data_IF_034350521354
#
_entry.id   IF_034350521354
#
_cell.length_a   1.000
_cell.length_b   1.000
_cell.length_c   1.000
_cell.angle_alpha   90.00
_cell.angle_beta   90.00
_cell.angle_gamma   90.00
#
_symmetry.space_group_name_H-M   'P 1'
#
loop_
_entity.id
_entity.type
_entity.pdbx_description
1 polymer ?
#
# COMPACT_ATOMS: atom_id res chain seq x y z
N UNK A 1 -8.29 15.74 -22.97
CA UNK A 1 -7.92 14.82 -22.39
C UNK A 1 -9.51 14.85 -20.82
N UNK A 2 -8.77 16.31 -20.25
CA UNK A 2 -9.54 15.92 -18.61
C UNK A 2 -11.13 16.47 -18.90
N UNK A 3 -11.55 16.92 -20.27
CA UNK A 3 -12.98 17.42 -19.88
C UNK A 3 -13.81 16.18 -20.01
N UNK A 4 -13.42 15.07 -20.98
CA UNK A 4 -13.44 13.68 -20.78
C UNK A 4 -13.43 12.91 -19.55
N UNK A 5 -12.31 13.11 -19.43
CA UNK A 5 -12.17 12.12 -17.82
C UNK A 5 -13.18 12.78 -16.87
N UNK A 6 -13.47 13.78 -16.33
CA UNK A 6 -14.52 15.10 -15.54
C UNK A 6 -15.60 13.99 -16.13
N UNK A 7 -16.26 13.15 -17.26
CA UNK A 7 -17.06 12.97 -17.80
C UNK A 7 -17.69 11.82 -17.14
N UNK A 8 -16.92 11.22 -17.03
CA UNK A 8 -16.40 9.53 -16.37
C UNK A 8 -16.93 9.62 -15.25
N UNK A 9 -18.03 8.91 -14.46
CA UNK A 9 -18.98 8.94 -13.26
C UNK A 9 -18.06 7.60 -12.02
N UNK A 10 -17.08 6.94 -12.62
CA UNK A 10 -16.67 6.32 -11.90
C UNK A 10 -15.08 5.91 -12.22
N UNK A 11 -14.35 5.66 -10.87
CA UNK A 11 -12.65 5.48 -10.75
C UNK A 11 -12.52 4.42 -11.85
N UNK A 12 -13.10 3.20 -11.98
CA UNK A 12 -13.61 2.28 -13.00
C UNK A 12 -12.97 2.81 -15.05
N UNK A 13 -14.32 3.74 -14.96
CA UNK A 13 -14.27 4.04 -16.03
C UNK A 13 -13.23 4.79 -16.37
N UNK A 14 -13.02 5.65 -15.10
CA UNK A 14 -11.88 6.50 -15.77
C UNK A 14 -9.89 6.03 -15.88
N UNK A 15 -10.32 4.94 -15.23
CA UNK A 15 -8.75 4.23 -15.46
C UNK A 15 -8.90 3.11 -15.97
N UNK A 16 -10.25 3.12 -17.36
CA UNK A 16 -10.40 2.07 -18.38
C UNK A 16 -9.91 3.33 -19.67
N UNK A 17 -10.20 4.29 -19.32
CA UNK A 17 -9.86 5.49 -20.87
C UNK A 17 -8.55 5.80 -20.35
N UNK A 18 -7.86 5.67 -19.00
CA UNK A 18 -6.29 6.06 -18.84
C UNK A 18 -5.74 4.48 -19.02
N UNK A 19 -6.16 3.21 -19.66
CA UNK A 19 -5.05 2.15 -19.86
C UNK A 19 -4.14 2.02 -20.83
N UNK A 20 -4.62 3.24 -21.74
CA UNK A 20 -3.35 3.43 -22.54
C UNK A 20 -2.22 3.63 -21.70
N UNK A 21 -2.21 4.43 -20.68
CA UNK A 21 -0.82 4.47 -19.54
C UNK A 21 -0.25 3.09 -19.65
N UNK A 22 -0.86 2.07 -19.33
CA UNK A 22 -0.77 0.97 -18.48
C UNK A 22 0.65 0.31 -19.46
N UNK A 23 0.41 0.31 -20.98
CA UNK A 23 1.39 0.01 -22.11
C UNK A 23 2.82 0.92 -21.60
N UNK A 24 2.64 2.06 -21.33
CA UNK A 24 3.66 2.98 -20.80
C UNK A 24 4.21 2.53 -19.60
N UNK A 25 5.23 1.29 -19.93
CA UNK A 25 5.33 0.70 -19.07
C UNK A 25 7.12 1.30 -18.40
N UNK A 26 6.60 1.81 -16.91
CA UNK A 26 8.21 2.91 -16.29
C UNK A 26 8.19 1.85 -15.36
N UNK A 27 9.06 0.46 -15.28
CA UNK A 27 9.43 -0.15 -14.68
C UNK A 27 10.13 0.85 -13.43
N UNK A 28 9.80 0.66 -12.15
CA UNK A 28 9.78 1.92 -11.05
C UNK A 28 10.15 0.85 -9.84
N UNK A 29 11.39 1.11 -9.59
CA UNK A 29 12.11 0.85 -8.38
C UNK A 29 11.48 1.94 -6.97
N UNK A 30 10.71 1.56 -5.78
CA UNK A 30 10.33 2.78 -5.21
C UNK A 30 11.05 1.72 -3.84
N UNK A 31 11.58 2.77 -2.71
CA UNK A 31 11.62 2.32 -1.96
C UNK A 31 10.97 3.55 -0.91
N UNK A 32 10.06 3.08 0.01
CA UNK A 32 9.69 4.40 0.94
C UNK A 32 9.42 3.84 2.83
N UNK A 33 10.11 4.89 3.39
CA UNK A 33 10.17 4.36 4.46
C UNK A 33 8.87 5.43 5.18
N UNK A 34 8.04 5.25 5.74
CA UNK A 34 6.83 5.84 6.19
C UNK A 34 6.91 5.99 7.60
N UNK A 35 7.90 5.76 8.14
CA UNK A 35 8.07 6.22 9.69
C UNK A 35 8.04 5.66 10.68
N UNK A 36 7.48 5.73 11.76
CA UNK A 36 7.29 5.03 13.08
C UNK A 36 6.00 5.32 13.87
N UNK A 37 4.92 4.08 13.50
CA UNK A 37 3.41 4.41 14.41
C UNK A 37 4.17 3.58 15.58
N UNK A 38 3.23 4.56 16.44
CA UNK A 38 2.88 4.52 17.74
C UNK A 38 1.55 4.08 18.03
N UNK A 39 1.11 3.20 18.24
CA UNK A 39 -0.54 2.74 18.69
C UNK A 39 -1.05 2.53 20.33
N UNK A 40 0.46 2.89 21.59
CA UNK A 40 -0.36 3.00 23.11
C UNK A 40 -0.71 2.00 23.32
N UNK A 41 -1.94 2.03 24.17
CA UNK A 41 -2.78 0.88 24.89
C UNK A 41 -3.12 0.27 23.59
N UNK A 42 -3.41 0.58 22.70
CA UNK A 42 -4.17 -0.38 21.42
C UNK A 42 -2.86 -1.28 20.51
N UNK A 43 -1.95 -0.95 21.07
CA UNK A 43 -0.41 -2.27 20.10
C UNK A 43 -1.06 -3.47 20.56
N UNK A 44 -1.46 -3.90 21.82
CA UNK A 44 -1.56 -5.34 22.29
C UNK A 44 -2.94 -6.11 21.09
N UNK A 45 -3.52 -5.18 20.50
CA UNK A 45 -4.64 -5.64 19.15
C UNK A 45 -4.04 -5.62 18.16
N UNK A 46 -2.55 -5.15 17.87
CA UNK A 46 -2.27 -5.27 16.64
C UNK A 46 -1.01 -5.88 16.16
N UNK A 47 -1.47 -7.70 15.43
CA UNK A 47 -0.88 -8.36 15.21
C UNK A 47 0.76 -7.82 13.90
N UNK A 48 0.05 -7.02 13.17
CA UNK A 48 1.27 -6.97 12.13
C UNK A 48 0.22 -5.54 11.32
N UNK A 49 1.07 -4.49 10.64
CA UNK A 49 0.96 -3.33 9.52
C UNK A 49 1.58 -3.79 8.40
N UNK A 50 0.69 -3.64 7.65
CA UNK A 50 1.03 -4.25 5.92
C UNK A 50 0.49 -2.98 5.30
N UNK A 51 1.04 -2.07 4.17
CA UNK A 51 1.30 -1.03 3.74
C UNK A 51 0.69 -1.67 1.76
N UNK A 52 0.08 -1.86 1.15
CA UNK A 52 -0.31 -2.03 0.02
C UNK A 52 -0.70 -0.94 -0.58
N UNK A 53 0.06 -0.89 -1.84
CA UNK A 53 -0.15 0.45 -2.55
C UNK A 53 -0.31 0.15 -4.32
N UNK A 54 -1.34 0.12 -5.12
CA UNK A 54 -1.65 -0.24 -6.97
C UNK A 54 -1.85 0.64 -7.53
N UNK A 55 -0.96 0.33 -8.94
CA UNK A 55 -0.80 1.67 -9.84
C UNK A 55 0.57 1.97 -10.34
N UNK A 56 1.45 1.25 -9.86
CA UNK A 56 2.97 1.13 -10.07
C UNK A 56 3.46 0.02 -10.31
N UNK A 57 3.70 -0.20 -11.63
CA UNK A 57 4.86 -1.67 -12.26
C UNK A 57 6.21 -1.50 -11.50
N UNK A 58 6.69 -2.74 -10.60
CA UNK A 58 8.00 -2.35 -10.81
C UNK A 58 8.45 -3.47 -9.10
N UNK A 59 9.02 -3.17 -8.56
CA UNK A 59 9.16 -3.49 -7.43
C UNK A 59 9.16 -2.17 -6.52
N UNK A 60 8.48 -2.24 -5.01
CA UNK A 60 8.47 -1.73 -4.32
C UNK A 60 8.72 -2.48 -2.91
N UNK A 61 9.50 -1.50 -1.80
CA UNK A 61 10.04 -1.86 -0.69
C UNK A 61 9.07 -0.56 0.64
N UNK A 62 7.89 -1.22 1.08
CA UNK A 62 7.47 -0.31 1.77
C UNK A 62 7.84 -0.54 3.12
N UNK A 63 8.31 0.44 3.91
CA UNK A 63 9.26 0.07 5.46
C UNK A 63 9.05 0.75 6.39
N UNK A 64 8.28 0.36 7.64
CA UNK A 64 7.80 0.90 8.72
C UNK A 64 8.82 0.33 9.97
N UNK A 65 8.40 1.11 11.14
CA UNK A 65 8.74 0.92 12.70
C UNK A 65 7.38 0.60 13.29
N UNK A 66 7.36 -0.58 13.84
CA UNK A 66 6.19 -0.92 14.87
C UNK A 66 6.90 -1.53 15.98
N UNK A 67 6.43 -0.74 17.17
CA UNK A 67 7.31 -1.12 18.68
C UNK A 67 8.90 -1.49 18.22
N UNK A 68 9.45 -2.63 18.55
CA UNK A 68 10.82 -2.90 18.31
C UNK A 68 10.61 -4.07 17.20
N UNK A 69 10.05 -3.68 16.38
CA UNK A 69 10.24 -4.41 15.03
C UNK A 69 10.02 -3.63 13.90
N UNK A 70 11.13 -3.62 12.52
CA UNK A 70 10.76 -3.00 11.44
C UNK A 70 9.76 -4.19 10.37
N UNK A 71 8.81 -3.87 9.78
CA UNK A 71 8.28 -4.37 8.71
C UNK A 71 8.61 -3.85 7.70
N UNK A 72 8.71 -4.73 6.48
CA UNK A 72 8.50 -4.48 5.15
C UNK A 72 8.41 -5.12 4.08
N UNK A 73 6.81 -5.00 3.44
CA UNK A 73 6.66 -4.98 2.67
C UNK A 73 6.77 -5.17 1.29
N UNK A 74 6.82 -6.45 0.70
CA UNK A 74 7.86 -6.27 -0.85
C UNK A 74 6.54 -6.69 -1.49
N UNK A 75 6.17 -5.30 -2.76
CA UNK A 75 5.11 -5.68 -3.61
C UNK A 75 6.02 -5.39 -5.30
N UNK A 76 5.78 -6.82 -5.55
CA UNK A 76 6.24 -7.39 -6.65
C UNK A 76 5.17 -7.09 -8.08
N UNK A 77 5.17 -6.44 -9.43
CA UNK A 77 4.45 -6.55 -10.25
C UNK A 77 4.60 -7.74 -11.05
N UNK A 78 6.04 -8.74 -10.80
CA UNK A 78 5.96 -9.54 -11.97
C UNK A 78 6.50 -11.27 -10.99
N UNK A 79 6.61 -11.81 -12.02
CA UNK A 79 6.78 -13.44 -11.44
C UNK A 79 7.68 -14.23 -10.60
N UNK A 80 8.80 -13.28 -10.84
CA UNK A 80 10.25 -13.70 -10.41
C UNK A 80 10.14 -13.25 -9.10
N UNK A 81 10.29 -14.18 -7.59
CA UNK A 81 10.35 -14.42 -6.38
C UNK A 81 12.36 -14.14 -5.93
N UNK A 82 13.04 -13.86 -7.17
CA UNK A 82 14.89 -13.43 -7.09
C UNK A 82 15.27 -13.09 -5.81
N UNK A 83 14.13 -11.45 -6.10
CA UNK A 83 14.52 -10.25 -5.15
C UNK A 83 14.47 -10.54 -3.47
N UNK A 84 13.09 -11.41 -3.84
CA UNK A 84 12.63 -11.54 -2.48
C UNK A 84 13.13 -12.46 -1.75
N UNK A 85 13.73 -13.77 -2.16
CA UNK A 85 14.33 -14.47 -1.75
C UNK A 85 15.99 -14.13 -1.40
N UNK A 86 16.70 -13.50 -1.98
CA UNK A 86 18.41 -12.72 -2.00
C UNK A 86 18.16 -12.01 -0.75
N UNK A 87 16.97 -11.23 -1.01
CA UNK A 87 16.75 -9.99 0.24
C UNK A 87 17.09 -11.04 1.70
N UNK A 88 16.09 -12.09 1.62
CA UNK A 88 15.84 -12.89 2.92
C UNK A 88 17.02 -13.74 3.00
N UNK A 89 17.87 -14.37 1.96
CA UNK A 89 19.02 -14.73 2.34
C UNK A 89 20.35 -14.13 2.72
N UNK A 90 20.48 -12.68 2.51
CA UNK A 90 21.21 -11.88 2.66
C UNK A 90 20.84 -10.96 4.52
N UNK A 91 19.76 -11.20 4.84
CA UNK A 91 19.19 -10.83 6.23
C UNK A 91 19.91 -11.90 7.26
N UNK A 92 19.42 -13.66 6.77
CA UNK A 92 20.39 -14.41 6.94
C UNK A 92 22.17 -14.62 7.45
N UNK A 93 22.50 -14.12 6.67
CA UNK A 93 24.12 -14.04 5.65
C UNK A 93 24.58 -13.05 6.95
N UNK A 94 23.94 -12.17 7.46
CA UNK A 94 24.24 -11.34 8.54
C UNK A 94 23.81 -11.21 9.57
N UNK A 95 22.81 -12.36 10.13
CA UNK A 95 22.44 -13.05 11.29
C UNK A 95 21.74 -12.17 12.15
N UNK A 96 20.87 -11.45 11.46
CA UNK A 96 19.53 -10.58 11.69
C UNK A 96 18.67 -11.89 11.56
N UNK A 97 17.94 -11.51 13.51
CA UNK A 97 16.64 -12.20 13.87
C UNK A 97 15.77 -11.64 12.45
N UNK A 98 14.89 -12.05 11.86
CA UNK A 98 13.91 -12.11 11.15
C UNK A 98 12.91 -13.26 10.78
N UNK A 99 11.74 -12.72 10.30
CA UNK A 99 10.19 -13.53 10.01
C UNK A 99 10.15 -12.95 8.64
N UNK A 100 10.27 -13.78 7.45
CA UNK A 100 9.57 -13.85 6.39
C UNK A 100 7.94 -14.43 5.93
N UNK A 101 7.32 -13.54 5.86
CA UNK A 101 5.83 -14.60 5.12
C UNK A 101 5.91 -14.61 3.54
N UNK A 102 5.74 -16.19 3.25
CA UNK A 102 5.66 -16.26 1.51
C UNK A 102 4.52 -15.48 0.85
N UNK A 103 4.09 -15.31 -0.36
CA UNK A 103 3.37 -14.69 -1.50
C UNK A 103 2.12 -14.52 -0.83
N UNK A 104 1.43 -13.16 -0.26
CA UNK A 104 0.10 -12.78 0.03
C UNK A 104 -0.68 -12.17 -1.50
N UNK A 105 -1.16 -12.81 -1.77
CA UNK A 105 -1.82 -12.12 -3.02
C UNK A 105 -3.40 -10.93 -2.21
N UNK A 106 -3.24 -9.54 -2.58
CA UNK A 106 -3.88 -8.48 -2.32
C UNK A 106 -4.64 -8.12 -3.59
N UNK A 107 -5.64 -7.57 -3.13
CA UNK A 107 -6.28 -6.11 -4.28
C UNK A 107 -6.89 -5.39 -3.50
N UNK A 108 -6.23 -3.95 -3.96
CA UNK A 108 -7.39 -2.66 -3.75
C UNK A 108 -8.63 -2.57 -3.58
N UNK A 109 -9.54 -2.32 -2.56
CA UNK A 109 -10.64 -2.47 -3.11
C UNK A 109 -11.37 -1.61 -3.67
N UNK A 110 -12.02 -2.20 -4.96
CA UNK A 110 -12.87 -1.58 -6.07
C UNK A 110 -13.49 0.03 -5.26
N UNK A 111 -14.13 0.89 -5.93
CA UNK A 111 -14.29 2.10 -5.74
C UNK A 111 -15.37 2.63 -4.90
N UNK A 112 -16.17 1.13 -4.71
CA UNK A 112 -17.36 0.69 -4.18
C UNK A 112 -17.37 0.54 -2.60
N UNK A 113 -16.03 1.32 -2.08
CA UNK A 113 -16.15 0.98 -0.21
C UNK A 113 -16.73 1.46 0.81
N UNK A 114 -18.08 2.09 0.20
CA UNK A 114 -19.25 2.27 0.82
C UNK A 114 -20.72 1.61 0.23
N UNK A 115 -21.41 0.91 0.66
CA UNK A 115 -22.56 1.42 0.73
C UNK A 115 -23.14 2.36 2.22
N UNK A 116 -22.98 4.23 2.16
CA UNK A 116 -23.27 4.61 2.65
C UNK A 116 -24.39 3.85 3.56
N UNK A 117 -24.60 3.68 5.17
CA UNK A 117 -25.43 3.26 5.96
C UNK A 117 -26.54 4.27 6.36
N UNK A 118 -27.03 4.22 5.68
CA UNK A 118 -28.12 5.60 5.91
C UNK A 118 -27.82 7.09 6.80
N UNK A 119 -26.58 6.73 6.74
CA UNK A 119 -25.59 8.08 7.78
C UNK A 119 -24.24 8.23 7.49
N UNK A 120 -23.96 9.54 7.15
CA UNK A 120 -22.60 9.68 6.69
C UNK A 120 -22.26 10.52 8.59
N UNK A 121 -20.97 9.57 8.64
CA UNK A 121 -20.57 10.34 9.43
C UNK A 121 -20.22 12.13 9.25
N UNK A 122 -21.21 12.82 10.25
CA UNK A 122 -20.67 14.74 10.10
C UNK A 122 -19.33 14.94 10.60
N UNK A 123 -18.83 15.65 10.14
CA UNK A 123 -17.44 15.98 10.70
C UNK A 123 -17.75 16.88 11.17
N UNK A 124 -17.49 16.44 12.74
CA UNK A 124 -17.41 17.90 13.48
C UNK A 124 -16.55 19.01 12.97
N UNK A 125 -16.91 20.28 11.95
CA UNK A 125 -15.34 20.94 12.62
C UNK A 125 -16.05 21.64 13.50
N UNK A 126 -15.49 21.76 14.82
CA UNK A 126 -14.83 22.50 16.01
C UNK A 126 -14.58 23.94 14.79
N UNK A 127 -14.99 25.43 15.20
CA UNK A 127 -14.59 26.35 15.16
C UNK A 127 -13.60 26.52 15.38
N UNK A 128 -12.55 26.92 15.42
CA UNK A 128 -11.16 27.71 15.93
C UNK A 128 -11.51 28.87 16.48
N UNK A 129 -12.06 29.29 17.76
CA UNK A 129 -12.15 30.72 17.94
C UNK A 129 -10.77 31.01 18.22
N UNK A 130 -10.31 32.24 17.65
CA UNK A 130 -9.27 33.10 17.93
C UNK A 130 -9.36 33.79 19.24
#
# INVERSE_FOLDING_TARGET
MSNKLDQLKTLAEKKQMLSFFDNLRIDTFVISYLGQLNFGDAARYVESVHLYSSGNHGLILNMLSAGEHITIDVLQSFASELFFEEFVRTLQSYGLDHTATGKIAFATTPDKASVPAGRQAKKYYLPFEN
#
